data_IF_674602433555
#
_entry.id   IF_674602433555
#
_cell.length_a   1.000
_cell.length_b   1.000
_cell.length_c   1.000
_cell.angle_alpha   90.00
_cell.angle_beta   90.00
_cell.angle_gamma   90.00
#
_symmetry.space_group_name_H-M   'P 1'
#
loop_
_entity.id
_entity.type
_entity.pdbx_description
1 polymer ?
#
# COMPACT_ATOMS: atom_id res chain seq x y z
N UNK A 1 2.08 -1.52 -10.29
CA UNK A 1 0.38 -1.10 -10.33
C UNK A 1 -0.14 -2.22 -9.83
N UNK A 2 -0.36 -3.18 -10.70
CA UNK A 2 -0.64 -4.68 -9.90
C UNK A 2 -1.02 -5.20 -9.03
N UNK A 3 0.43 -4.86 -7.93
CA UNK A 3 0.78 -5.86 -6.48
C UNK A 3 -0.44 -4.95 -5.93
N UNK A 4 -0.21 -3.28 -6.24
CA UNK A 4 -0.74 -2.48 -4.93
C UNK A 4 -2.38 -2.49 -5.41
N UNK A 5 -2.82 -2.85 -6.73
CA UNK A 5 -4.34 -3.54 -6.63
C UNK A 5 -4.56 -4.48 -5.80
N UNK A 6 -4.09 -5.79 -5.84
CA UNK A 6 -3.93 -7.26 -5.63
C UNK A 6 -4.02 -7.06 -3.97
N UNK A 7 -3.49 -5.90 -3.62
CA UNK A 7 -3.68 -5.78 -2.20
C UNK A 7 -5.23 -5.47 -1.35
N UNK A 8 -5.33 -4.42 -2.40
CA UNK A 8 -6.71 -3.72 -1.74
C UNK A 8 -8.59 -4.85 -2.24
N UNK A 9 -7.75 -5.60 -3.11
CA UNK A 9 -8.80 -6.95 -3.78
C UNK A 9 -8.82 -7.95 -2.64
N UNK A 10 -7.55 -7.93 -2.06
CA UNK A 10 -7.45 -8.88 -1.09
C UNK A 10 -8.08 -8.54 0.09
N UNK A 11 -7.97 -6.96 0.08
CA UNK A 11 -8.31 -6.26 1.90
C UNK A 11 -10.19 -6.47 1.91
N UNK A 12 -10.86 -6.60 0.26
CA UNK A 12 -11.88 -6.84 -0.05
C UNK A 12 -12.27 -5.43 0.27
N UNK A 13 -11.90 -4.04 -0.42
CA UNK A 13 -12.03 -2.45 -0.45
C UNK A 13 -13.31 -2.76 -0.91
N UNK A 14 -14.60 -1.73 -0.38
CA UNK A 14 -15.44 -1.60 -1.07
C UNK A 14 -15.96 -0.50 -1.20
N UNK A 15 -16.60 0.36 -2.17
CA UNK A 15 -17.20 1.73 -2.33
C UNK A 15 -17.70 2.61 -0.55
N UNK A 16 -17.02 3.64 -0.13
CA UNK A 16 -17.32 3.70 1.05
C UNK A 16 -16.39 3.78 2.73
N UNK A 17 -15.61 2.59 2.45
CA UNK A 17 -14.72 2.08 3.29
C UNK A 17 -13.47 3.22 3.36
N UNK A 18 -13.81 2.95 4.93
CA UNK A 18 -11.99 3.64 5.28
C UNK A 18 -11.06 2.66 5.16
N UNK A 19 -10.12 2.69 4.62
CA UNK A 19 -9.09 2.01 4.23
C UNK A 19 -7.50 2.76 4.55
N UNK A 20 -6.90 1.70 5.62
CA UNK A 20 -5.27 2.41 5.81
C UNK A 20 -4.38 1.13 5.14
N UNK A 21 -3.13 2.25 4.43
CA UNK A 21 -2.28 1.51 3.52
C UNK A 21 -1.02 1.41 4.49
N UNK A 22 -0.45 0.38 4.65
CA UNK A 22 0.69 0.36 5.56
C UNK A 22 2.45 -0.61 4.89
N UNK A 23 2.95 1.00 4.66
CA UNK A 23 4.09 0.67 3.22
C UNK A 23 4.02 2.06 2.18
N UNK A 24 4.72 3.07 2.41
CA UNK A 24 5.22 3.93 1.38
C UNK A 24 6.01 3.81 -0.09
N UNK A 25 5.99 2.45 -0.05
CA UNK A 25 7.02 2.45 -1.74
C UNK A 25 6.24 2.19 -2.25
N UNK A 26 6.86 1.81 -3.66
CA UNK A 26 6.19 1.98 -4.94
C UNK A 26 5.24 0.93 -4.90
N UNK A 27 4.87 -0.44 -3.88
CA UNK A 27 3.43 -1.00 -3.81
C UNK A 27 2.60 -0.37 -3.11
N UNK A 28 2.79 0.19 -1.93
CA UNK A 28 1.54 0.73 -1.04
C UNK A 28 1.32 2.45 -1.33
N UNK A 29 1.89 3.11 -2.42
CA UNK A 29 1.59 4.36 -3.13
C UNK A 29 0.33 3.63 -4.01
N UNK A 30 0.93 2.62 -4.89
CA UNK A 30 0.19 2.17 -5.74
C UNK A 30 -0.96 1.34 -5.03
N UNK A 31 -1.11 1.19 -3.82
CA UNK A 31 -2.32 0.72 -3.11
C UNK A 31 -3.09 1.76 -2.91
N UNK A 32 -2.55 3.11 -2.21
CA UNK A 32 -3.83 4.32 -2.79
C UNK A 32 -4.24 4.30 -4.01
N UNK A 33 -4.08 4.25 -4.98
CA UNK A 33 -4.44 4.19 -6.44
C UNK A 33 -5.42 3.37 -6.63
N UNK A 34 -5.47 2.25 -5.98
CA UNK A 34 -6.16 1.04 -5.89
C UNK A 34 -6.93 1.24 -4.89
N UNK A 35 -7.52 1.70 -3.71
CA UNK A 35 -8.28 1.80 -3.33
C UNK A 35 -9.12 3.12 -3.14
N UNK A 36 -8.81 3.95 -3.90
CA UNK A 36 -9.25 5.09 -4.58
C UNK A 36 -10.23 4.82 -5.58
N UNK A 37 -9.52 3.79 -6.56
CA UNK A 37 -10.07 3.03 -7.93
C UNK A 37 -11.54 2.58 -7.56
N UNK A 38 -11.70 1.79 -5.98
CA UNK A 38 -12.32 0.79 -5.60
C UNK A 38 -13.85 1.82 -4.42
N UNK A 39 -13.52 2.97 -4.63
CA UNK A 39 -14.40 3.47 -4.46
C UNK A 39 -13.99 3.82 -2.96
N UNK A 40 -13.01 3.51 -1.71
CA UNK A 40 -12.52 4.00 -0.63
C UNK A 40 -13.30 5.40 -0.12
N UNK A 41 -13.84 5.73 0.70
CA UNK A 41 -14.74 7.24 1.25
C UNK A 41 -13.29 8.06 1.83
N UNK A 42 -12.35 7.04 2.64
CA UNK A 42 -11.24 7.50 3.36
C UNK A 42 -9.96 6.78 3.38
N UNK A 43 -8.74 7.13 2.92
CA UNK A 43 -7.31 6.52 2.32
C UNK A 43 -6.27 6.79 3.41
N UNK A 44 -5.83 6.12 4.51
CA UNK A 44 -5.11 6.64 5.16
C UNK A 44 -4.05 5.94 5.15
N UNK A 45 -2.84 6.40 4.46
CA UNK A 45 -1.38 6.24 4.61
C UNK A 45 -0.33 6.18 5.53
N UNK A 46 0.23 5.24 6.06
CA UNK A 46 0.77 5.28 6.86
C UNK A 46 2.39 5.72 6.46
N UNK A 47 2.90 6.79 6.32
CA UNK A 47 4.26 6.97 5.24
C UNK A 47 4.94 8.39 6.50
N UNK A 48 6.41 8.05 6.83
CA UNK A 48 6.65 8.88 7.41
C UNK A 48 7.98 9.74 6.26
N UNK A 49 8.22 9.90 4.78
CA UNK A 49 8.79 9.96 4.01
C UNK A 49 8.17 11.43 3.48
N UNK A 50 8.69 12.55 3.56
CA UNK A 50 7.67 13.51 3.42
C UNK A 50 7.33 13.22 1.46
N UNK A 51 8.39 13.11 1.02
CA UNK A 51 8.51 13.47 -0.56
C UNK A 51 7.20 12.02 -1.06
N UNK A 52 7.68 11.07 -0.24
CA UNK A 52 6.21 10.22 -0.62
C UNK A 52 5.05 9.93 -0.06
N UNK A 53 4.38 10.79 1.36
CA UNK A 53 3.20 11.45 1.78
C UNK A 53 3.27 12.44 0.49
N UNK A 54 3.82 13.06 0.31
CA UNK A 54 3.33 14.33 -1.18
C UNK A 54 3.29 13.36 -2.20
N UNK A 55 3.53 12.63 -2.41
CA UNK A 55 2.70 11.71 -3.68
C UNK A 55 1.55 10.56 -3.34
N UNK A 56 1.43 10.46 -2.27
CA UNK A 56 0.36 9.36 -1.61
C UNK A 56 -0.87 10.70 -1.51
N UNK A 57 -1.00 11.58 -1.30
CA UNK A 57 -1.91 12.58 -1.24
C UNK A 57 -2.13 13.03 -2.83
N UNK A 58 -0.97 13.13 -3.70
CA UNK A 58 -1.40 13.05 -4.98
C UNK A 58 -2.45 11.87 -5.49
N UNK A 59 -2.11 10.67 -5.21
CA UNK A 59 -2.52 9.52 -5.78
C UNK A 59 -4.02 9.05 -4.42
N UNK A 60 -4.15 10.18 -3.79
CA UNK A 60 -5.41 10.06 -3.36
C UNK A 60 -5.83 9.70 -2.19
N UNK A 61 -4.31 9.76 -1.07
CA UNK A 61 -4.33 9.57 -0.04
C UNK A 61 -5.06 10.51 1.15
N UNK A 62 -6.31 10.48 1.99
CA UNK A 62 -6.99 11.58 2.28
C UNK A 62 -5.96 11.77 3.48
N UNK A 63 -5.70 11.21 4.42
CA UNK A 63 -4.97 11.68 5.63
C UNK A 63 -3.80 10.84 5.24
N UNK A 64 -2.48 11.25 6.18
CA UNK A 64 -1.06 10.12 6.53
C UNK A 64 -0.86 10.24 7.62
N UNK A 65 -0.20 9.08 8.12
CA UNK A 65 0.10 9.05 9.48
C UNK A 65 1.73 8.71 9.52
N UNK A 66 2.61 9.72 9.97
CA UNK A 66 4.07 9.77 10.12
C UNK A 66 4.59 8.10 11.39
N UNK A 67 3.68 8.64 11.90
CA UNK A 67 4.43 7.90 13.23
C UNK A 67 4.22 5.78 12.63
N UNK A 68 4.97 5.35 13.98
CA UNK A 68 5.02 3.93 13.96
C UNK A 68 4.79 3.40 15.44
N UNK A 69 3.99 2.42 15.02
CA UNK A 69 4.07 1.41 16.69
C UNK A 69 2.32 1.79 17.25
N UNK A 70 2.39 2.06 18.54
CA UNK A 70 1.41 2.05 19.09
C UNK A 70 0.69 3.38 18.74
N UNK A 71 1.65 4.43 18.49
CA UNK A 71 1.50 5.96 18.48
C UNK A 71 0.88 6.05 17.50
N UNK A 72 1.27 5.19 15.86
CA UNK A 72 0.57 5.15 14.62
C UNK A 72 -0.51 4.65 14.49
N UNK A 73 -0.68 3.60 15.53
CA UNK A 73 -1.86 2.84 15.37
C UNK A 73 -3.12 3.34 16.05
N UNK A 74 -2.89 3.87 17.06
CA UNK A 74 -3.94 5.46 17.67
C UNK A 74 -4.04 6.32 16.98
N UNK A 75 -3.13 6.55 16.36
CA UNK A 75 -3.84 7.86 15.06
C UNK A 75 -4.62 7.64 14.12
N UNK A 76 -4.28 6.10 13.37
CA UNK A 76 -5.04 5.98 12.09
C UNK A 76 -6.76 5.30 13.26
N UNK A 77 -6.67 4.99 14.29
CA UNK A 77 -8.27 4.92 15.02
C UNK A 77 -8.77 6.23 14.85
N UNK A 78 -8.42 7.08 15.54
CA UNK A 78 -8.89 8.64 15.77
C UNK A 78 -9.08 8.64 14.69
N UNK A 79 -9.42 8.32 13.28
CA UNK A 79 -9.68 8.80 11.68
C UNK A 79 -11.00 7.50 11.64
N UNK A 80 -11.33 7.41 12.68
CA UNK A 80 -12.39 6.05 12.15
C UNK A 80 -14.13 6.37 13.14
N UNK A 81 -14.63 6.22 12.96
CA UNK A 81 -15.77 6.02 13.65
C UNK A 81 -15.69 5.33 15.06
N UNK A 82 -15.80 6.10 16.22
CA UNK A 82 -15.68 5.45 17.65
C UNK A 82 -14.36 4.93 17.55
N UNK A 83 -13.34 5.08 16.83
CA UNK A 83 -12.42 4.81 17.50
C UNK A 83 -11.71 2.96 16.78
N UNK A 84 -12.55 2.46 16.57
CA UNK A 84 -12.87 0.71 16.19
C UNK A 84 -11.46 0.61 15.27
N UNK A 85 -10.99 1.61 14.37
CA UNK A 85 -10.22 0.98 13.51
C UNK A 85 -10.61 1.08 11.91
N UNK A 86 -10.18 0.68 11.16
CA UNK A 86 -10.44 0.34 9.64
C UNK A 86 -10.65 -0.45 8.83
N UNK A 87 -11.75 -0.42 7.96
CA UNK A 87 -12.38 -1.62 7.12
C UNK A 87 -11.60 -2.34 6.57
N UNK A 88 -10.85 -1.70 5.88
CA UNK A 88 -9.69 -2.60 5.29
C UNK A 88 -8.22 -2.01 5.41
N UNK A 89 -7.13 -3.28 5.29
CA UNK A 89 -5.85 -2.77 5.71
C UNK A 89 -5.20 -3.77 4.33
N UNK A 90 -4.02 -2.61 3.98
CA UNK A 90 -3.06 -3.21 2.58
C UNK A 90 -1.91 -3.00 3.34
N UNK A 91 -1.40 -4.46 3.37
CA UNK A 91 -0.26 -4.73 4.46
C UNK A 91 0.80 -4.83 2.92
N UNK A 92 1.92 -3.95 2.66
CA UNK A 92 2.61 -3.85 1.60
C UNK A 92 4.16 -3.38 1.52
N UNK A 93 4.55 -4.06 3.02
CA UNK A 93 5.85 -3.95 3.77
C UNK A 93 6.51 -5.48 3.77
N UNK A 94 6.04 -6.67 4.09
CA UNK A 94 6.28 -8.00 4.87
C UNK A 94 7.10 -7.82 5.96
N UNK A 95 6.79 -6.98 7.15
CA UNK A 95 8.07 -7.16 8.24
C UNK A 95 6.78 -7.94 9.66
N UNK A 96 7.32 -8.34 10.65
CA UNK A 96 6.42 -8.26 11.14
C UNK A 96 5.84 -7.24 12.14
N UNK A 97 7.06 -6.25 12.11
CA UNK A 97 5.95 -4.63 12.59
C UNK A 97 4.71 -4.59 11.96
N UNK A 98 5.04 -4.84 10.58
CA UNK A 98 4.16 -3.81 9.47
C UNK A 98 2.51 -5.03 9.67
N UNK A 99 3.37 -6.03 9.51
CA UNK A 99 2.05 -6.89 10.10
C UNK A 99 0.97 -7.09 11.21
N UNK A 100 1.93 -6.36 12.34
CA UNK A 100 0.93 -6.37 13.79
C UNK A 100 0.45 -5.21 13.50
N UNK A 101 1.08 -3.48 13.43
CA UNK A 101 0.17 -2.92 13.16
C UNK A 101 -1.23 -3.18 11.94
N UNK A 102 -0.86 -3.64 11.05
CA UNK A 102 -2.39 -4.19 10.19
C UNK A 102 -3.23 -4.17 10.73
N UNK A 103 -2.92 -5.75 12.11
CA UNK A 103 -3.85 -6.47 12.30
C UNK A 103 -4.26 -5.65 13.70
N UNK A 104 -3.66 -4.77 14.03
CA UNK A 104 -4.12 -3.54 15.18
C UNK A 104 -4.77 -2.88 14.86
N UNK A 105 -4.51 -2.00 13.71
CA UNK A 105 -5.59 -1.21 12.93
C UNK A 105 -7.34 -1.06 12.05
N UNK A 106 -7.10 -2.68 12.26
CA UNK A 106 -8.25 -3.14 11.44
C UNK A 106 -9.34 -3.57 12.55
N UNK A 107 -10.64 -3.13 12.26
CA UNK A 107 -11.30 -3.03 13.02
C UNK A 107 -11.99 -4.55 13.31
N UNK A 108 -12.98 -4.88 14.32
CA UNK A 108 -13.73 -6.35 14.03
C UNK A 108 -14.52 -6.74 12.40
N UNK A 109 -14.01 -7.62 12.38
CA UNK A 109 -14.90 -8.28 10.94
C UNK A 109 -13.77 -7.98 9.50
N UNK A 110 -12.94 -7.00 9.75
CA UNK A 110 -12.06 -6.61 8.92
C UNK A 110 -11.60 -7.14 8.59
N UNK A 111 -10.49 -6.66 7.02
CA UNK A 111 -9.64 -7.72 6.15
C UNK A 111 -8.34 -7.30 6.05
N UNK A 112 -7.53 -7.79 6.24
CA UNK A 112 -5.72 -7.70 5.92
C UNK A 112 -5.73 -8.21 4.72
N UNK A 113 -5.48 -7.11 3.58
CA UNK A 113 -4.86 -7.64 2.08
C UNK A 113 -2.78 -7.37 2.04
N UNK A 114 -2.45 -8.38 2.27
CA UNK A 114 -1.12 -8.54 2.53
C UNK A 114 -0.24 -8.99 0.81
N UNK A 115 0.86 -8.33 0.92
CA UNK A 115 1.52 -8.51 -0.66
C UNK A 115 2.85 -7.93 0.03
N UNK A 116 2.83 -8.10 1.18
CA UNK A 116 4.48 -7.79 1.09
C UNK A 116 4.96 -9.09 1.31
N UNK A 117 6.45 -9.51 1.18
CA UNK A 117 6.89 -10.40 1.04
C UNK A 117 7.37 -10.96 2.50
N UNK A 118 6.54 -12.34 3.50
CA UNK A 118 6.93 -12.54 4.61
C UNK A 118 8.34 -12.72 5.14
N UNK A 119 8.74 -11.66 6.08
CA UNK A 119 9.86 -12.16 6.66
C UNK A 119 9.65 -12.34 7.92
N UNK A 120 10.05 -13.29 8.73
CA UNK A 120 9.98 -13.64 10.28
C UNK A 120 8.19 -13.04 10.69
N UNK A 121 7.12 -13.18 9.96
CA UNK A 121 6.42 -12.87 10.57
C UNK A 121 5.26 -13.37 11.71
N UNK A 122 5.04 -13.33 12.61
CA UNK A 122 4.30 -13.52 13.43
C UNK A 122 2.99 -13.87 13.86
N UNK A 123 1.96 -14.27 13.12
CA UNK A 123 0.71 -14.22 13.73
C UNK A 123 0.11 -14.05 14.63
N UNK A 124 -0.76 -13.53 15.31
CA UNK A 124 -1.57 -13.11 16.59
C UNK A 124 -2.66 -13.63 16.57
N UNK A 125 -2.43 -14.82 16.49
CA UNK A 125 -3.73 -16.27 16.21
C UNK A 125 -4.48 -15.50 17.16
N UNK A 126 -5.01 -15.74 18.40
CA UNK A 126 -5.79 -15.28 19.42
C UNK A 126 -6.62 -13.95 19.59
N UNK A 127 -5.32 -12.88 18.77
CA UNK A 127 -5.98 -11.32 18.52
C UNK A 127 -7.33 -11.80 17.04
N UNK A 128 -6.46 -12.69 15.97
CA UNK A 128 -7.59 -12.30 14.82
C UNK A 128 -8.79 -13.06 14.59
N UNK A 129 -8.72 -14.25 16.01
CA UNK A 129 -9.44 -14.98 15.89
C UNK A 129 -10.80 -14.29 16.93
N UNK A 130 -10.47 -13.59 18.10
CA UNK A 130 -11.62 -12.93 18.98
C UNK A 130 -11.85 -11.41 18.16
N UNK A 131 -10.95 -10.91 16.88
CA UNK A 131 -11.16 -9.88 16.20
C UNK A 131 -12.00 -10.07 14.74
N UNK A 132 -12.28 -11.68 14.62
CA UNK A 132 -12.19 -12.01 13.13
C UNK A 132 -11.88 -11.09 12.08
N UNK A 133 -10.46 -11.21 12.36
CA UNK A 133 -10.00 -10.73 11.27
C UNK A 133 -9.47 -11.38 10.53
N UNK A 134 -9.67 -11.13 8.99
CA UNK A 134 -9.05 -11.79 7.87
C UNK A 134 -8.00 -11.16 7.60
N UNK A 135 -7.09 -12.39 6.93
CA UNK A 135 -5.84 -12.08 6.47
C UNK A 135 -5.58 -12.81 4.72
N UNK A 136 -5.75 -12.21 3.55
CA UNK A 136 -5.74 -12.90 2.64
C UNK A 136 -4.49 -12.01 1.68
N UNK A 137 -4.35 -12.59 0.57
CA UNK A 137 -2.98 -12.15 0.30
C UNK A 137 -2.16 -13.16 -0.63
N UNK A 138 -1.00 -12.63 -0.95
CA UNK A 138 0.38 -13.53 -1.72
C UNK A 138 0.66 -12.86 -3.01
N UNK A 139 1.49 -13.86 -3.94
CA UNK A 139 1.44 -13.07 -5.33
C UNK A 139 0.30 -12.78 -6.39
N UNK A 140 0.38 -11.13 -6.98
CA UNK A 140 -0.29 -10.64 -7.48
C UNK A 140 -0.75 -11.25 -8.85
N UNK A 141 -1.72 -11.56 -9.74
CA UNK A 141 -2.00 -12.24 -10.85
C UNK A 141 -2.34 -10.97 -11.76
N UNK A 142 -1.09 -10.39 -12.43
CA UNK A 142 -1.12 -9.12 -12.70
C UNK A 142 -1.54 -9.04 -13.89
N UNK A 143 -1.10 -10.21 -14.93
CA UNK A 143 -1.85 -10.52 -16.08
C UNK A 143 -3.25 -10.04 -16.07
N UNK A 144 -3.79 -11.05 -14.85
CA UNK A 144 -5.39 -10.88 -15.14
C UNK A 144 -6.04 -9.29 -14.87
N UNK A 145 -4.98 -8.56 -14.58
CA UNK A 145 -5.73 -7.24 -13.76
C UNK A 145 -5.12 -6.23 -14.71
N UNK A 146 -3.90 -6.54 -15.86
CA UNK A 146 -3.15 -5.51 -16.76
C UNK A 146 -4.20 -4.65 -17.51
N UNK A 147 -5.07 -5.98 -18.23
CA UNK A 147 -6.44 -5.22 -19.33
C UNK A 147 -7.32 -4.02 -18.57
N UNK A 148 -7.47 -4.51 -16.82
CA UNK A 148 -8.44 -3.25 -16.54
C UNK A 148 -7.23 -2.08 -16.06
N UNK A 149 -6.06 -2.21 -15.94
CA UNK A 149 -5.14 -1.05 -15.14
C UNK A 149 -4.39 -0.24 -16.65
N UNK A 150 -4.19 -1.00 -17.46
CA UNK A 150 -3.94 -0.30 -18.81
C UNK A 150 -4.91 0.62 -18.86
N UNK A 151 -5.97 -0.01 -19.12
CA UNK A 151 -7.08 1.17 -19.73
C UNK A 151 -7.61 2.41 -19.17
N UNK A 152 -7.35 2.42 -17.72
CA UNK A 152 -7.30 3.35 -16.83
C UNK A 152 -6.13 3.99 -16.86
N UNK A 153 -5.11 3.85 -17.37
CA UNK A 153 -3.73 4.24 -17.42
C UNK A 153 -4.15 5.13 -18.83
N UNK A 154 -4.51 4.66 -19.72
CA UNK A 154 -4.36 5.23 -21.39
C UNK A 154 -5.93 6.46 -20.79
N UNK A 155 -6.61 6.27 -20.62
CA UNK A 155 -7.75 7.20 -19.82
C UNK A 155 -7.14 8.24 -19.35
N UNK A 156 -5.70 7.98 -18.31
CA UNK A 156 -5.65 9.23 -17.93
C UNK A 156 -6.31 9.57 -16.20
N UNK A 157 -7.10 8.30 -16.24
CA UNK A 157 -7.84 8.33 -14.73
C UNK A 157 -6.44 7.90 -13.68
N UNK A 158 -5.56 7.38 -13.96
CA UNK A 158 -4.29 7.22 -13.01
C UNK A 158 -3.12 7.08 -13.57
N UNK A 159 -2.27 7.65 -12.53
CA UNK A 159 -0.62 7.75 -13.25
C UNK A 159 0.08 7.11 -11.94
N UNK A 160 0.07 5.71 -12.58
CA UNK A 160 1.20 4.96 -11.18
C UNK A 160 2.65 5.09 -11.69
N UNK A 161 2.73 5.60 -12.54
CA UNK A 161 3.98 5.97 -13.12
C UNK A 161 4.94 6.96 -12.48
N UNK A 162 4.52 8.26 -11.63
CA UNK A 162 4.94 8.72 -10.87
C UNK A 162 5.59 7.98 -9.44
N UNK A 163 5.32 6.76 -9.76
CA UNK A 163 6.74 5.85 -8.69
C UNK A 163 7.93 5.56 -9.49
N UNK A 164 8.22 5.74 -10.71
CA UNK A 164 9.16 5.98 -11.05
C UNK A 164 10.01 7.07 -11.00
N UNK A 165 10.62 7.24 -10.05
CA UNK A 165 11.50 8.74 -9.60
C UNK A 165 13.12 8.98 -9.66
N UNK A 166 13.27 8.20 -10.53
CA UNK A 166 14.87 7.65 -11.23
C UNK A 166 15.09 6.99 -12.69
N UNK A 167 15.50 8.20 -13.60
CA UNK A 167 15.22 7.22 -14.52
C UNK A 167 16.71 7.13 -14.97
N UNK A 168 17.39 5.92 -15.82
CA UNK A 168 19.06 6.01 -15.84
C UNK A 168 18.91 4.24 -16.99
N UNK A 169 20.33 4.16 -17.33
CA UNK A 169 20.49 2.97 -18.17
C UNK A 169 20.55 1.62 -17.46
N UNK A 170 20.81 0.46 -18.64
CA UNK A 170 21.84 -1.03 -17.68
C UNK A 170 22.81 -0.85 -17.51
N UNK A 171 23.56 0.30 -17.93
CA UNK A 171 24.98 0.87 -17.49
C UNK A 171 25.24 1.36 -16.06
N UNK A 172 24.07 1.90 -15.39
CA UNK A 172 24.21 2.41 -14.12
C UNK A 172 23.54 1.46 -13.16
N UNK A 173 22.81 0.36 -13.41
CA UNK A 173 21.70 -0.53 -12.79
C UNK A 173 22.27 -0.56 -11.28
N UNK A 174 23.38 -0.22 -11.15
CA UNK A 174 24.19 -0.31 -9.30
C UNK A 174 23.19 0.82 -8.78
N UNK A 175 23.82 2.08 -9.69
CA UNK A 175 23.44 3.30 -9.04
C UNK A 175 21.85 2.88 -8.51
N UNK A 176 21.33 2.53 -9.63
CA UNK A 176 19.63 2.99 -9.42
C UNK A 176 18.94 1.62 -7.88
N UNK A 177 20.14 0.40 -7.98
CA UNK A 177 19.76 0.00 -6.65
C UNK A 177 20.15 0.13 -5.73
N UNK A 178 21.30 1.33 -5.21
CA UNK A 178 21.80 1.75 -4.61
C UNK A 178 20.48 2.99 -3.92
N UNK A 179 20.54 3.58 -5.11
CA UNK A 179 19.46 4.81 -4.51
C UNK A 179 18.14 4.57 -3.96
N UNK A 180 17.94 3.33 -4.62
CA UNK A 180 16.43 2.35 -3.91
C UNK A 180 16.75 2.39 -2.52
N UNK A 181 17.87 1.59 -2.03
CA UNK A 181 18.00 0.96 -0.92
C UNK A 181 18.33 2.06 0.13
N UNK A 182 19.46 3.21 -0.45
CA UNK A 182 19.50 4.62 0.67
C UNK A 182 17.68 5.61 0.30
N UNK A 183 16.70 4.73 -0.19
CA UNK A 183 15.47 5.66 -0.11
C UNK A 183 15.36 7.01 -0.94
N UNK A 184 16.54 6.83 -1.60
CA UNK A 184 16.35 8.51 -2.85
C UNK A 184 15.84 8.44 -3.72
N UNK A 185 15.20 7.05 -4.62
CA UNK A 185 14.12 6.77 -4.93
C UNK A 185 13.45 5.63 -4.86
N UNK A 186 12.13 6.10 -5.03
CA UNK A 186 11.01 5.06 -4.84
C UNK A 186 11.21 3.81 -5.79
N UNK A 187 10.92 4.24 -7.01
CA UNK A 187 11.48 3.09 -7.94
C UNK A 187 12.19 3.57 -8.97
N UNK A 188 13.56 2.29 -9.51
CA UNK A 188 13.97 3.43 -10.74
C UNK A 188 13.44 2.77 -11.99
N UNK A 189 13.06 3.39 -13.24
CA UNK A 189 13.15 2.66 -14.41
C UNK A 189 14.55 2.86 -15.62
N UNK A 190 14.62 1.77 -16.14
CA UNK A 190 16.00 1.69 -17.03
C UNK A 190 15.41 1.33 -18.30
N UNK A 191 16.01 2.87 -19.12
CA UNK A 191 15.81 2.35 -20.69
C UNK A 191 17.09 1.79 -21.19
N UNK A 192 16.36 0.85 -21.70
CA UNK A 192 17.05 -0.72 -22.00
C UNK A 192 17.53 -0.12 -23.78
N UNK A 193 16.36 0.42 -24.55
CA UNK A 193 16.89 0.55 -25.49
C UNK A 193 15.94 2.41 -26.16
N UNK A 194 16.51 3.19 -27.00
CA UNK A 194 16.05 4.30 -28.00
C UNK A 194 14.83 4.11 -29.24
N UNK A 195 13.53 3.78 -28.62
CA UNK A 195 12.37 3.38 -29.91
C UNK A 195 12.43 4.39 -30.59
#
# INVERSE_FOLDING_TARGET
>A
MGTGYHAAVMARVKPGDIVAVVGDGAVGLCGVIAAKMLGAKRIILMSRHDDRQALGREFGATDVIPERGEAGEANVKALTDEGVGVDAVLECVGSDASMQTAINIARPGATVGTVGIPHNVTIPFEKIFFGTVGIHGGPAPTRAYAPLLLDAVLKGDINPGRVFTYATTLDNINEAYQKMDQRQAIKSLLKISEV
#
